data_IF_636442077658
#
_entry.id   IF_636442077658
#
_cell.length_a   1.000
_cell.length_b   1.000
_cell.length_c   1.000
_cell.angle_alpha   90.00
_cell.angle_beta   90.00
_cell.angle_gamma   90.00
#
_symmetry.space_group_name_H-M   'P 1'
#
loop_
_entity.id
_entity.type
_entity.pdbx_description
1 polymer ?
#
# COMPACT_ATOMS: atom_id res chain seq x y z
N UNK A 1 40.07 11.57 -10.19
CA UNK A 1 39.06 11.35 -10.53
C UNK A 1 38.49 10.09 -10.02
N UNK A 2 37.46 10.11 -9.33
CA UNK A 2 36.99 8.86 -8.69
C UNK A 2 36.11 8.15 -9.70
N UNK A 3 35.96 6.66 -10.14
CA UNK A 3 34.40 6.03 -10.35
C UNK A 3 33.57 5.75 -10.23
N UNK A 4 32.71 5.91 -10.35
CA UNK A 4 31.72 5.57 -9.95
C UNK A 4 31.60 4.08 -9.96
N UNK A 5 30.88 3.29 -8.82
CA UNK A 5 30.74 2.12 -8.86
C UNK A 5 29.31 1.99 -9.66
N UNK A 6 29.57 0.80 -10.55
CA UNK A 6 28.36 0.40 -11.85
C UNK A 6 27.74 -0.72 -11.26
N UNK A 7 26.32 -0.56 -11.08
CA UNK A 7 25.22 -1.49 -10.70
C UNK A 7 24.94 -2.18 -12.31
N UNK A 8 24.22 -3.66 -12.29
CA UNK A 8 23.58 -4.00 -13.51
C UNK A 8 22.38 -3.98 -12.99
N UNK A 9 21.31 -3.66 -14.59
CA UNK A 9 19.97 -4.07 -13.79
C UNK A 9 19.23 -4.97 -13.62
N UNK A 10 18.43 -5.13 -12.81
CA UNK A 10 17.55 -6.49 -12.50
C UNK A 10 17.07 -6.94 -14.08
N UNK A 11 16.30 -5.95 -14.25
CA UNK A 11 15.33 -6.09 -15.47
C UNK A 11 16.31 -6.33 -17.26
N UNK A 12 17.62 -6.00 -17.53
CA UNK A 12 18.46 -6.55 -18.16
C UNK A 12 19.95 -6.36 -18.05
N UNK A 13 20.75 -7.94 -18.08
CA UNK A 13 21.81 -7.68 -17.52
C UNK A 13 22.89 -6.62 -18.42
N UNK A 14 22.39 -6.24 -19.68
CA UNK A 14 23.42 -5.76 -20.47
C UNK A 14 23.25 -4.18 -19.86
N UNK A 15 22.78 -3.81 -19.18
CA UNK A 15 22.82 -2.64 -18.52
C UNK A 15 23.67 -2.41 -17.50
N UNK A 16 24.35 -1.27 -17.27
CA UNK A 16 25.76 -0.65 -16.02
C UNK A 16 25.28 0.69 -16.13
N UNK A 17 24.61 0.62 -14.83
CA UNK A 17 24.36 2.08 -14.71
C UNK A 17 25.27 2.09 -13.29
N UNK A 18 25.58 3.80 -13.24
CA UNK A 18 26.06 3.94 -11.95
C UNK A 18 24.79 4.25 -10.65
N UNK A 19 25.29 4.00 -9.56
CA UNK A 19 24.78 3.85 -8.50
C UNK A 19 23.71 5.15 -8.31
N UNK A 20 24.08 6.14 -8.53
CA UNK A 20 23.55 7.66 -8.55
C UNK A 20 22.54 7.79 -9.28
N UNK A 21 22.43 6.65 -10.57
CA UNK A 21 21.65 6.65 -11.64
C UNK A 21 20.67 5.53 -11.90
N UNK A 22 20.48 5.09 -10.93
CA UNK A 22 20.01 3.31 -10.89
C UNK A 22 18.44 3.54 -10.50
N UNK A 23 18.08 4.63 -9.63
CA UNK A 23 16.63 4.69 -9.42
C UNK A 23 15.79 5.67 -9.97
N UNK A 24 16.33 6.25 -10.72
CA UNK A 24 15.44 6.50 -11.96
C UNK A 24 15.53 5.82 -13.32
N UNK A 25 16.77 4.97 -13.79
CA UNK A 25 17.26 3.98 -14.72
C UNK A 25 15.35 2.85 -14.40
N UNK A 26 15.22 2.20 -12.95
CA UNK A 26 14.73 0.93 -12.80
C UNK A 26 13.33 1.57 -13.05
N UNK A 27 12.64 2.71 -12.79
CA UNK A 27 11.57 3.02 -13.52
C UNK A 27 11.39 3.07 -14.75
N UNK A 28 12.35 3.48 -15.72
CA UNK A 28 11.76 3.78 -16.64
C UNK A 28 11.95 1.83 -17.72
N UNK A 29 12.98 1.49 -16.88
CA UNK A 29 13.39 0.10 -17.86
C UNK A 29 12.50 -1.12 -17.01
N UNK A 30 11.63 -0.89 -15.96
CA UNK A 30 10.45 -1.79 -15.77
C UNK A 30 9.55 -1.72 -16.91
N UNK A 31 9.28 -0.36 -17.44
CA UNK A 31 7.96 -0.47 -18.52
C UNK A 31 8.63 -0.86 -19.45
N UNK A 32 9.59 -0.68 -19.96
CA UNK A 32 10.04 -1.58 -21.33
C UNK A 32 10.44 -2.74 -20.90
N UNK A 33 10.50 -3.64 -20.14
CA UNK A 33 10.63 -5.28 -19.47
C UNK A 33 9.32 -5.74 -18.61
N UNK A 34 8.36 -5.19 -18.91
CA UNK A 34 7.20 -6.02 -18.16
C UNK A 34 7.07 -7.83 -18.19
N UNK A 35 7.15 -8.39 -19.07
CA UNK A 35 7.80 -9.84 -18.71
C UNK A 35 8.21 -10.27 -17.73
N UNK A 36 9.83 -9.34 -17.63
CA UNK A 36 10.63 -9.72 -16.20
C UNK A 36 10.13 -9.07 -15.29
N UNK A 37 9.69 -7.64 -15.10
CA UNK A 37 9.07 -7.03 -14.44
C UNK A 37 7.81 -7.66 -13.68
N UNK A 38 7.45 -8.48 -14.32
CA UNK A 38 5.79 -9.37 -13.11
C UNK A 38 6.64 -10.50 -12.81
N UNK A 39 7.79 -10.76 -12.49
CA UNK A 39 8.60 -11.95 -11.93
C UNK A 39 9.33 -10.93 -10.74
N UNK A 40 9.76 -9.80 -10.51
CA UNK A 40 10.21 -8.91 -9.64
C UNK A 40 9.78 -7.99 -8.50
N UNK A 41 10.47 -8.06 -7.46
CA UNK A 41 9.55 -7.00 -6.41
C UNK A 41 10.85 -6.00 -5.87
N UNK A 42 10.21 -5.18 -5.66
CA UNK A 42 10.80 -3.94 -4.72
C UNK A 42 11.14 -4.08 -3.25
N UNK A 43 12.19 -4.41 -3.04
CA UNK A 43 12.53 -4.14 -1.31
C UNK A 43 11.68 -3.38 -0.45
N UNK A 44 11.07 -3.40 0.60
CA UNK A 44 10.71 -2.63 1.39
C UNK A 44 11.26 -1.71 2.35
N UNK A 45 12.76 -1.85 1.99
CA UNK A 45 13.67 -0.76 2.73
C UNK A 45 14.41 -0.17 1.94
N UNK A 46 14.23 -0.46 0.71
CA UNK A 46 15.22 0.57 -0.23
C UNK A 46 14.89 0.12 -1.53
N UNK A 47 14.10 1.00 -1.97
CA UNK A 47 13.21 0.76 -3.28
C UNK A 47 14.22 0.88 -4.76
N UNK A 48 15.58 0.86 -4.64
CA UNK A 48 16.62 0.20 -5.43
C UNK A 48 16.83 -1.36 -5.90
N UNK A 49 17.11 -2.08 -4.85
CA UNK A 49 16.71 -3.37 -4.52
C UNK A 49 15.64 -4.14 -5.18
N UNK A 50 15.84 -4.23 -6.28
CA UNK A 50 15.00 -5.17 -7.09
C UNK A 50 15.36 -6.80 -7.18
N UNK A 51 14.45 -7.53 -7.01
CA UNK A 51 14.91 -8.86 -6.37
C UNK A 51 13.81 -9.82 -7.06
N UNK A 52 13.75 -11.38 -7.43
CA UNK A 52 12.96 -12.03 -7.78
C UNK A 52 11.78 -12.36 -6.43
N UNK A 53 10.38 -12.15 -6.72
CA UNK A 53 9.38 -12.51 -5.80
C UNK A 53 9.32 -13.32 -5.04
N UNK A 54 10.16 -14.40 -5.17
CA UNK A 54 10.18 -15.67 -4.27
C UNK A 54 11.19 -15.85 -3.42
N UNK A 55 12.58 -14.92 -3.76
CA UNK A 55 13.54 -14.70 -2.95
C UNK A 55 13.16 -13.63 -2.32
N UNK A 56 12.33 -13.00 -1.70
CA UNK A 56 11.97 -11.52 -1.92
C UNK A 56 11.93 -11.29 -0.01
N UNK A 57 11.83 -12.34 0.56
CA UNK A 57 11.40 -12.69 2.06
C UNK A 57 12.98 -13.13 3.05
N UNK A 58 13.46 -14.02 1.77
CA UNK A 58 14.91 -13.93 2.25
C UNK A 58 15.43 -12.25 1.79
N UNK A 59 15.83 -11.99 1.04
CA UNK A 59 16.23 -10.91 0.74
C UNK A 59 15.96 -9.95 1.92
N UNK A 60 14.70 -9.61 2.29
CA UNK A 60 13.98 -8.40 3.30
C UNK A 60 15.00 -9.37 4.36
N UNK A 61 14.53 -10.27 4.86
CA UNK A 61 15.40 -10.75 6.42
C UNK A 61 16.93 -10.38 6.72
N UNK A 62 17.41 -10.41 5.09
CA UNK A 62 18.92 -10.29 5.34
C UNK A 62 19.56 -8.82 4.50
N UNK A 63 18.61 -8.04 4.36
CA UNK A 63 18.65 -6.53 3.34
C UNK A 63 19.84 -6.00 4.39
N UNK A 64 20.83 -4.91 3.80
CA UNK A 64 22.00 -4.40 4.65
C UNK A 64 21.26 -2.57 5.07
N UNK A 65 19.47 -2.98 4.38
CA UNK A 65 19.27 -1.53 4.57
C UNK A 65 17.82 -1.60 5.30
N UNK A 66 17.99 -3.14 6.21
CA UNK A 66 17.13 -3.26 7.56
C UNK A 66 17.27 -2.76 8.79
N UNK A 67 16.95 -1.66 9.09
CA UNK A 67 16.99 -1.04 10.71
C UNK A 67 16.61 -2.25 11.96
N UNK A 68 16.82 -2.21 13.00
CA UNK A 68 16.38 -3.32 13.86
C UNK A 68 14.79 -2.78 14.57
N UNK A 69 14.33 -1.44 13.92
CA UNK A 69 13.26 -0.85 14.49
C UNK A 69 12.12 -1.58 13.94
N UNK A 70 12.20 -2.46 12.75
CA UNK A 70 10.68 -2.65 12.15
C UNK A 70 10.26 -4.00 12.47
N UNK A 71 11.19 -4.64 13.54
CA UNK A 71 10.60 -5.95 14.61
C UNK A 71 9.94 -5.40 15.61
N UNK A 72 9.87 -4.36 15.94
CA UNK A 72 9.07 -3.96 17.08
C UNK A 72 7.39 -4.00 16.39
N UNK A 73 6.82 -4.86 16.68
CA UNK A 73 5.00 -4.49 16.56
C UNK A 73 5.19 -3.09 17.76
N UNK A 74 4.50 -2.53 16.58
CA UNK A 74 3.98 -0.99 17.58
C UNK A 74 3.07 -1.24 18.55
N UNK A 75 3.89 -1.20 19.60
CA UNK A 75 2.99 -1.01 20.92
C UNK A 75 2.40 0.02 20.52
N UNK A 76 1.36 0.88 19.73
CA UNK A 76 0.59 1.78 20.29
C UNK A 76 0.34 1.87 21.09
N UNK A 77 1.11 2.57 22.30
CA UNK A 77 0.70 3.33 23.24
C UNK A 77 -0.02 4.41 22.96
N UNK A 78 -2.09 3.76 22.75
CA UNK A 78 -2.59 4.53 22.45
C UNK A 78 -2.49 5.92 22.80
N UNK A 79 -2.08 6.64 21.20
CA UNK A 79 -2.41 8.32 20.99
C UNK A 79 -3.54 8.09 21.20
N UNK A 80 -4.44 8.39 22.31
CA UNK A 80 -5.94 8.97 22.87
C UNK A 80 -5.50 10.45 22.48
N UNK A 81 -6.00 10.64 21.16
CA UNK A 81 -6.35 12.08 20.56
C UNK A 81 -7.17 12.61 21.28
N UNK A 82 -6.66 13.35 22.29
CA UNK A 82 -8.35 15.00 23.11
C UNK A 82 -9.28 14.80 21.78
N UNK A 83 -9.82 13.71 21.54
CA UNK A 83 -11.15 14.38 20.50
C UNK A 83 -11.62 15.58 21.45
N UNK A 84 -11.01 16.95 20.99
CA UNK A 84 -11.82 18.15 21.13
C UNK A 84 -13.12 18.44 21.03
N UNK A 85 -13.93 18.02 20.96
CA UNK A 85 -15.16 18.52 20.94
C UNK A 85 -15.08 20.03 20.32
N UNK A 86 -15.50 20.58 18.94
CA UNK A 86 -15.62 21.49 18.98
C UNK A 86 -16.84 22.39 19.71
N UNK A 87 -16.53 23.09 20.79
CA UNK A 87 -17.54 24.14 21.59
C UNK A 87 -17.23 25.48 20.90
N UNK A 88 -17.40 26.70 20.20
CA UNK A 88 -17.10 27.87 19.75
C UNK A 88 -17.70 28.58 20.68
N UNK A 89 -16.44 29.15 21.39
CA UNK A 89 -16.40 30.77 22.16
C UNK A 89 -15.29 31.33 21.82
N UNK A 90 -15.68 32.88 21.33
CA UNK A 90 -14.26 33.97 20.83
C UNK A 90 -14.49 34.24 21.99
N UNK A 91 -13.13 34.37 22.62
CA UNK A 91 -12.29 35.54 23.48
C UNK A 91 -10.86 35.91 23.41
N UNK A 92 -10.55 37.50 22.90
CA UNK A 92 -9.07 37.96 23.04
C UNK A 92 -8.22 37.67 23.97
N UNK A 93 -7.16 37.77 24.49
CA UNK A 93 -6.03 38.38 24.73
C UNK A 93 -4.87 38.25 24.11
N UNK A 94 -3.70 38.46 23.86
CA UNK A 94 -2.32 37.78 23.81
C UNK A 94 -1.23 37.71 24.75
N UNK A 95 -0.25 36.87 24.64
CA UNK A 95 0.99 37.70 25.14
C UNK A 95 2.12 36.57 24.06
N UNK A 96 3.01 36.72 23.74
CA UNK A 96 4.16 36.92 22.76
C UNK A 96 4.88 35.17 23.27
N UNK A 97 5.34 34.61 22.07
CA UNK A 97 6.83 33.99 22.90
C UNK A 97 7.19 33.86 21.16
N UNK A 98 8.86 34.75 21.39
CA UNK A 98 9.55 34.60 20.23
C UNK A 98 10.04 33.04 20.23
N UNK A 99 10.07 32.50 18.94
CA UNK A 99 11.16 31.37 18.52
C UNK A 99 11.63 31.49 17.56
N UNK A 100 12.77 31.12 17.26
CA UNK A 100 13.87 31.75 16.26
C UNK A 100 13.66 30.70 14.58
N UNK A 101 12.89 30.41 14.23
CA UNK A 101 13.34 29.88 12.98
C UNK A 101 12.94 30.78 11.61
N UNK A 102 14.05 31.28 11.05
CA UNK A 102 13.85 32.43 9.87
C UNK A 102 14.08 31.29 8.82
N UNK A 103 13.22 30.53 8.56
CA UNK A 103 12.89 30.05 7.33
C UNK A 103 11.81 30.57 6.39
N UNK A 104 11.74 31.99 6.25
CA UNK A 104 10.65 32.79 5.10
C UNK A 104 12.03 33.56 4.25
N UNK A 105 12.61 32.71 3.00
CA UNK A 105 13.30 33.39 2.02
C UNK A 105 12.16 33.53 1.05
N UNK A 106 11.26 34.85 0.80
CA UNK A 106 10.48 35.15 -0.03
C UNK A 106 10.63 34.31 -1.56
N UNK A 107 9.36 33.53 -1.83
CA UNK A 107 9.33 33.24 -2.75
C UNK A 107 7.76 33.78 -3.11
N UNK A 108 7.38 35.21 -3.23
CA UNK A 108 5.90 35.78 -3.68
C UNK A 108 5.10 35.24 -4.83
N UNK A 109 5.33 33.79 -5.28
CA UNK A 109 4.45 32.94 -5.91
C UNK A 109 3.44 33.14 -5.65
N UNK A 110 2.23 33.93 -5.75
CA UNK A 110 0.87 33.95 -5.71
C UNK A 110 0.25 32.65 -5.68
N UNK A 111 0.08 31.43 -5.20
CA UNK A 111 -0.49 29.96 -5.37
C UNK A 111 -1.66 30.20 -4.79
N UNK A 112 -2.37 30.24 -5.14
CA UNK A 112 -4.16 29.89 -4.61
C UNK A 112 -3.95 28.76 -3.86
N UNK A 113 -4.46 29.01 -2.61
CA UNK A 113 -4.30 28.30 -1.31
C UNK A 113 -4.51 26.87 -1.89
N UNK A 114 -4.55 25.72 -1.67
CA UNK A 114 -5.00 24.79 -2.03
C UNK A 114 -6.10 23.93 -1.29
N UNK A 115 -7.35 24.15 -1.86
CA UNK A 115 -8.25 23.98 -0.71
C UNK A 115 -8.83 22.53 -1.30
N UNK A 116 -8.41 21.71 -0.21
CA UNK A 116 -9.49 20.45 0.02
C UNK A 116 -10.19 20.53 0.04
N UNK A 117 -11.26 20.29 -1.10
CA UNK A 117 -12.60 20.04 -1.19
C UNK A 117 -12.49 18.47 -0.12
N UNK A 118 -13.51 18.92 0.67
CA UNK A 118 -13.84 17.66 1.51
C UNK A 118 -14.84 16.80 1.00
N UNK A 119 -14.13 16.00 0.65
CA UNK A 119 -14.69 14.43 0.19
C UNK A 119 -15.65 13.78 1.05
N UNK A 120 -16.94 13.69 1.26
CA UNK A 120 -17.65 13.26 1.75
C UNK A 120 -17.77 11.71 1.36
N UNK A 121 -17.02 10.81 2.74
CA UNK A 121 -17.26 9.41 1.89
C UNK A 121 -18.55 8.92 2.24
N UNK A 122 -19.11 8.54 0.87
CA UNK A 122 -20.21 7.97 0.35
C UNK A 122 -20.29 6.21 1.50
N UNK A 123 -20.38 6.37 2.91
CA UNK A 123 -20.83 4.99 3.42
C UNK A 123 -21.34 4.09 1.97
N UNK A 124 -20.71 2.86 1.78
CA UNK A 124 -21.74 1.75 1.04
C UNK A 124 -21.51 1.11 1.70
N UNK A 125 -23.31 0.82 2.62
CA UNK A 125 -23.83 -0.38 3.19
C UNK A 125 -23.61 -1.33 2.13
N UNK A 126 -22.65 -2.75 2.60
CA UNK A 126 -23.02 -3.99 2.10
C UNK A 126 -24.17 -4.90 2.30
N UNK A 127 -25.26 -4.72 1.25
CA UNK A 127 -26.64 -5.04 1.50
C UNK A 127 -26.64 -6.96 1.32
N UNK A 128 -25.47 -7.53 2.12
CA UNK A 128 -25.22 -9.29 2.36
C UNK A 128 -25.81 -9.08 3.92
N UNK A 129 -26.84 -9.03 4.69
CA UNK A 129 -27.02 -10.42 5.32
C UNK A 129 -28.35 -9.78 5.78
N UNK A 130 -29.48 -10.25 5.39
CA UNK A 130 -30.67 -10.43 5.91
C UNK A 130 -31.80 -11.41 4.92
N UNK A 131 -31.39 -12.87 5.12
CA UNK A 131 -32.01 -13.85 4.93
C UNK A 131 -30.91 -15.30 5.66
N UNK A 132 -31.22 -15.26 6.38
CA UNK A 132 -31.19 -16.94 7.19
C UNK A 132 -31.50 -16.88 8.68
N UNK A 133 -32.53 -17.07 8.89
CA UNK A 133 -32.89 -17.80 10.40
C UNK A 133 -34.03 -18.34 10.05
N UNK A 134 -33.98 -19.43 9.48
CA UNK A 134 -34.65 -20.78 10.45
C UNK A 134 -36.16 -20.95 10.62
N UNK A 135 -36.48 -22.22 9.30
CA UNK A 135 -37.21 -22.75 9.66
C UNK A 135 -38.52 -23.24 10.17
N UNK A 136 -39.25 -24.19 9.71
CA UNK A 136 -40.97 -24.51 10.10
C UNK A 136 -41.34 -25.57 8.99
N UNK A 137 -40.71 -26.81 9.38
CA UNK A 137 -41.89 -28.07 9.20
C UNK A 137 -42.48 -28.67 7.87
N UNK A 138 -41.66 -29.46 7.55
CA UNK A 138 -42.54 -30.83 6.86
C UNK A 138 -41.30 -31.56 6.50
N UNK A 139 -42.12 -32.97 7.88
CA UNK A 139 -41.28 -34.32 7.14
C UNK A 139 -42.28 -34.64 6.00
N UNK A 140 -41.64 -35.53 5.40
CA UNK A 140 -41.91 -37.11 5.23
C UNK A 140 -40.98 -37.60 3.69
N UNK A 141 -40.14 -38.42 4.43
CA UNK A 141 -40.23 -39.78 3.01
C UNK A 141 -40.62 -40.59 3.64
N UNK A 142 -41.01 -41.81 2.90
CA UNK A 142 -39.88 -42.23 1.82
C UNK A 142 -40.31 -42.89 0.51
N UNK A 143 -39.91 -43.13 -0.60
CA UNK A 143 -39.35 -44.23 -1.41
C UNK A 143 -40.53 -44.89 -2.04
N UNK A 144 -40.13 -44.46 -3.61
CA UNK A 144 -39.00 -45.86 -4.15
C UNK A 144 -38.80 -46.04 -5.93
N UNK A 145 -38.20 -46.80 -6.16
CA UNK A 145 -37.75 -47.29 -7.45
C UNK A 145 -38.50 -47.64 -8.84
N UNK A 146 -37.87 -47.19 -9.87
CA UNK A 146 -37.99 -47.73 -11.35
C UNK A 146 -37.07 -47.26 -12.26
N UNK A 147 -35.84 -47.87 -12.29
CA UNK A 147 -35.02 -48.63 -13.29
C UNK A 147 -35.40 -48.96 -14.98
N UNK A 148 -34.37 -48.29 -15.95
CA UNK A 148 -35.12 -48.62 -17.47
C UNK A 148 -34.91 -47.67 -17.73
N UNK A 149 -34.44 -47.33 -19.53
CA UNK A 149 -33.86 -47.73 -20.69
C UNK A 149 -32.75 -47.12 -20.86
N UNK A 150 -32.09 -47.98 -21.78
CA UNK A 150 -30.71 -48.14 -22.32
C UNK A 150 -31.13 -47.41 -23.82
N UNK A 151 -30.60 -46.32 -24.29
CA UNK A 151 -30.55 -45.51 -25.40
C UNK A 151 -29.90 -45.39 -26.47
N UNK A 152 -29.24 -46.23 -27.37
CA UNK A 152 -28.42 -46.29 -28.43
C UNK A 152 -28.72 -47.21 -29.40
N UNK A 153 -29.34 -46.59 -30.40
CA UNK A 153 -29.49 -47.13 -31.55
C UNK A 153 -28.49 -46.96 -32.39
N UNK A 154 -28.25 -47.67 -33.73
CA UNK A 154 -27.80 -48.26 -34.92
C UNK A 154 -26.36 -47.40 -35.26
#
# INVERSE_FOLDING_TARGET
MEHEALEICPYDPNHRIPASRIQYHLASCKKKNPKIAKKMANCKYNACHVVPIKSLKEHEASCINRTAIDDEPLNLSKVTCPSLEANEKLSNAGNHTSDSDVWNVDHTRNFPPFVLKAFAPKMLVCESDSRDLQEGMADKHPNNNKTWRNGQKN
#
